data_IF_186962854925
#
_entry.id   IF_186962854925
#
_cell.length_a   1.000
_cell.length_b   1.000
_cell.length_c   1.000
_cell.angle_alpha   90.00
_cell.angle_beta   90.00
_cell.angle_gamma   90.00
#
_symmetry.space_group_name_H-M   'P 1'
#
loop_
_entity.id
_entity.type
_entity.pdbx_description
1 polymer ?
#
# COMPACT_ATOMS: atom_id res chain seq x y z
N UNK A 1 40.79 17.05 -13.68
CA UNK A 1 40.20 16.20 -12.42
C UNK A 1 38.65 16.65 -12.79
N UNK A 2 38.10 17.17 -13.88
CA UNK A 2 36.81 17.39 -13.90
C UNK A 2 35.58 16.14 -14.57
N UNK A 3 36.29 15.83 -15.57
CA UNK A 3 35.90 15.21 -16.02
C UNK A 3 35.20 13.73 -15.79
N UNK A 4 35.84 12.97 -14.86
CA UNK A 4 35.36 11.95 -14.32
C UNK A 4 34.61 12.02 -13.35
N UNK A 5 34.34 12.98 -12.86
CA UNK A 5 32.67 12.92 -11.92
C UNK A 5 31.80 12.72 -12.83
N UNK A 6 31.69 13.70 -14.35
CA UNK A 6 30.43 13.53 -15.18
C UNK A 6 30.62 11.76 -16.10
N UNK A 7 31.56 11.58 -15.99
CA UNK A 7 31.15 9.82 -16.84
C UNK A 7 30.40 8.87 -15.66
N UNK A 8 31.54 8.68 -14.15
CA UNK A 8 30.62 8.25 -13.21
C UNK A 8 29.33 8.59 -12.87
N UNK A 9 28.79 9.58 -12.78
CA UNK A 9 27.23 9.85 -12.71
C UNK A 9 26.81 9.03 -13.79
N UNK A 10 27.04 9.13 -15.02
CA UNK A 10 26.12 8.90 -16.35
C UNK A 10 26.50 7.35 -16.31
N UNK A 11 27.31 6.67 -15.76
CA UNK A 11 27.67 5.49 -15.50
C UNK A 11 26.68 5.02 -14.35
N UNK A 12 26.25 5.38 -13.85
CA UNK A 12 25.34 4.98 -12.37
C UNK A 12 24.03 5.40 -13.33
N UNK A 13 23.53 6.34 -13.70
CA UNK A 13 21.95 6.58 -14.27
C UNK A 13 21.93 5.21 -15.52
N UNK A 14 22.98 4.58 -15.77
CA UNK A 14 22.64 3.37 -17.31
C UNK A 14 22.92 2.09 -16.75
N UNK A 15 23.49 1.77 -15.21
CA UNK A 15 22.46 0.79 -14.35
C UNK A 15 21.09 0.79 -13.97
N UNK A 16 20.07 1.03 -14.97
CA UNK A 16 18.54 0.78 -14.91
C UNK A 16 17.96 -0.58 -14.79
N UNK A 17 18.52 -1.27 -13.38
CA UNK A 17 17.86 -2.38 -13.18
C UNK A 17 16.34 -1.71 -13.23
N UNK A 18 15.28 -2.60 -13.70
CA UNK A 18 13.78 -1.58 -13.66
C UNK A 18 13.53 -1.78 -12.09
N UNK A 19 13.50 0.11 -11.91
CA UNK A 19 12.89 -0.09 -10.72
C UNK A 19 11.59 -0.68 -10.81
N UNK A 20 11.67 -1.49 -9.94
CA UNK A 20 10.20 -2.54 -9.81
C UNK A 20 9.27 -1.32 -9.21
N UNK A 21 8.85 -0.55 -9.65
CA UNK A 21 7.39 0.51 -9.36
C UNK A 21 6.58 -0.61 -8.27
N UNK A 22 6.64 -0.15 -7.00
CA UNK A 22 5.98 -1.66 -5.99
C UNK A 22 4.42 -1.58 -7.09
N UNK A 23 4.17 -2.84 -7.46
CA UNK A 23 2.93 -2.63 -7.93
C UNK A 23 1.54 -1.86 -7.03
N UNK A 24 0.80 -1.23 -7.60
CA UNK A 24 0.23 -0.30 -6.61
C UNK A 24 -1.07 -1.04 -6.94
N UNK A 25 -1.40 -1.01 -5.49
CA UNK A 25 -2.72 -1.78 -4.85
C UNK A 25 -3.82 -1.43 -5.90
N UNK A 26 -4.57 -2.41 -6.13
CA UNK A 26 -6.25 -1.76 -7.57
C UNK A 26 -7.23 -1.49 -6.72
N UNK A 27 -7.86 -0.98 -6.80
CA UNK A 27 -8.71 -0.64 -5.90
C UNK A 27 -9.72 -1.48 -5.74
N UNK A 28 -10.15 -2.58 -7.37
CA UNK A 28 -10.44 -3.99 -6.79
C UNK A 28 -10.31 -4.52 -5.59
N UNK A 29 -9.10 -4.85 -5.44
CA UNK A 29 -8.39 -5.53 -4.45
C UNK A 29 -8.39 -5.27 -3.07
N UNK A 30 -8.18 -3.94 -2.72
CA UNK A 30 -8.68 -3.04 -1.77
C UNK A 30 -10.20 -3.66 -1.05
N UNK A 31 -11.19 -3.36 -2.18
CA UNK A 31 -12.47 -3.66 -1.91
C UNK A 31 -12.82 -4.92 -1.75
N UNK A 32 -11.70 -6.14 -2.30
CA UNK A 32 -12.14 -7.79 -2.14
C UNK A 32 -11.60 -7.79 -0.84
N UNK A 33 -10.31 -7.31 -0.41
CA UNK A 33 -9.75 -7.49 0.64
C UNK A 33 -10.65 -7.20 2.27
N UNK A 34 -11.12 -6.10 2.22
CA UNK A 34 -12.19 -5.69 2.90
C UNK A 34 -13.57 -6.60 2.79
N UNK A 35 -13.98 -6.99 1.83
CA UNK A 35 -15.01 -7.88 1.57
C UNK A 35 -14.69 -9.24 2.59
N UNK A 36 -13.47 -9.46 2.35
CA UNK A 36 -12.96 -10.82 3.21
C UNK A 36 -13.17 -10.62 4.50
N UNK A 37 -13.17 -10.00 5.03
CA UNK A 37 -13.74 -9.54 6.51
C UNK A 37 -15.11 -9.75 7.13
N UNK A 38 -14.99 -10.76 8.09
CA UNK A 38 -16.12 -11.56 8.22
C UNK A 38 -16.89 -10.21 9.48
N UNK A 39 -17.65 -10.39 9.37
CA UNK A 39 -18.90 -8.89 10.58
C UNK A 39 -18.28 -7.86 10.05
N UNK A 40 -17.37 -6.84 9.40
CA UNK A 40 -17.47 -5.77 9.00
C UNK A 40 -19.31 -5.22 8.26
N UNK A 41 -19.16 -4.41 9.21
CA UNK A 41 -20.09 -3.35 8.84
C UNK A 41 -20.12 -2.64 7.73
N UNK A 42 -21.44 -2.05 6.54
CA UNK A 42 -21.42 -2.23 5.28
C UNK A 42 -20.75 -0.52 5.23
N UNK A 43 -21.05 0.28 6.28
CA UNK A 43 -20.49 1.48 6.71
C UNK A 43 -19.24 1.01 7.07
N UNK A 44 -18.97 0.58 8.09
CA UNK A 44 -16.88 0.69 8.49
C UNK A 44 -16.26 0.50 6.88
N UNK A 45 -17.11 -0.39 6.29
CA UNK A 45 -16.26 -1.08 4.81
C UNK A 45 -15.88 0.56 3.86
N UNK A 46 -16.53 0.97 3.60
CA UNK A 46 -17.05 2.08 2.93
C UNK A 46 -15.64 3.17 3.39
N UNK A 47 -15.96 3.44 4.82
CA UNK A 47 -15.26 4.16 5.26
C UNK A 47 -13.49 3.83 5.46
N UNK A 48 -13.24 2.41 5.42
CA UNK A 48 -11.72 1.68 5.58
C UNK A 48 -11.76 1.64 4.03
N UNK A 49 -12.06 1.70 3.07
CA UNK A 49 -11.83 1.87 1.67
C UNK A 49 -11.64 3.21 1.10
N UNK A 50 -11.80 4.04 1.41
CA UNK A 50 -11.64 5.68 1.63
C UNK A 50 -10.44 5.31 1.88
N UNK A 51 -10.18 5.35 3.31
CA UNK A 51 -8.84 5.35 3.93
C UNK A 51 -7.65 4.79 3.10
N UNK A 52 -8.03 3.52 2.90
CA UNK A 52 -6.82 2.50 2.08
C UNK A 52 -6.37 2.96 0.33
N UNK A 53 -7.66 3.59 -0.21
CA UNK A 53 -7.17 3.82 -1.25
C UNK A 53 -6.07 5.09 -1.64
N UNK A 54 -6.26 5.67 -0.37
CA UNK A 54 -5.35 6.83 -0.40
C UNK A 54 -3.52 6.51 -0.44
N UNK A 55 -3.62 5.39 0.43
CA UNK A 55 -1.78 5.19 0.85
C UNK A 55 -1.75 3.39 0.78
N UNK A 56 -1.24 3.08 -0.23
CA UNK A 56 -0.92 1.52 -0.20
C UNK A 56 -0.06 0.96 0.87
N UNK A 57 0.31 1.84 1.92
CA UNK A 57 1.34 1.35 3.05
C UNK A 57 0.60 0.96 3.90
N UNK A 58 -0.55 1.71 3.65
CA UNK A 58 -1.99 1.18 5.15
C UNK A 58 -2.39 -0.52 4.54
N UNK A 59 -2.52 0.00 3.32
CA UNK A 59 -3.33 -1.86 2.77
C UNK A 59 -2.15 -2.78 3.19
N UNK A 60 -1.31 -3.09 2.41
CA UNK A 60 -0.10 -3.31 2.70
C UNK A 60 -0.01 -3.80 4.58
N UNK A 61 0.34 -2.82 4.91
CA UNK A 61 0.02 -3.35 6.53
C UNK A 61 -1.14 -4.11 6.99
N UNK A 62 -2.38 -3.64 6.39
CA UNK A 62 -3.49 -5.00 6.81
C UNK A 62 -3.57 -6.11 6.17
N UNK A 63 -2.48 -6.14 5.19
CA UNK A 63 -2.53 -7.32 4.44
C UNK A 63 -0.91 -8.14 5.24
N UNK A 64 -0.37 -8.19 6.12
CA UNK A 64 0.33 -8.42 6.57
C UNK A 64 -0.30 -9.01 7.78
N UNK A 65 -1.65 -8.33 8.69
CA UNK A 65 -2.09 -9.08 9.56
C UNK A 65 -2.58 -10.35 9.21
N UNK A 66 -2.54 -11.57 10.87
CA UNK A 66 -3.63 -12.59 10.49
C UNK A 66 -5.46 -11.88 10.34
N UNK A 67 -5.74 -13.18 9.63
CA UNK A 67 -7.24 -12.88 9.84
C UNK A 67 -7.65 -12.36 10.93
N UNK A 68 -8.29 -13.26 11.89
CA UNK A 68 -8.40 -12.70 13.03
C UNK A 68 -8.51 -11.23 13.84
N UNK A 69 -7.34 -10.60 13.40
CA UNK A 69 -7.16 -9.36 13.79
C UNK A 69 -7.18 -8.17 12.61
N UNK A 70 -7.27 -8.30 11.26
CA UNK A 70 -8.31 -7.47 10.50
C UNK A 70 -9.35 -6.83 10.85
N UNK A 71 -10.11 -7.38 11.06
CA UNK A 71 -11.33 -5.93 11.85
C UNK A 71 -11.39 -5.56 13.04
N UNK A 72 -10.44 -5.87 13.94
CA UNK A 72 -9.94 -4.89 15.22
C UNK A 72 -8.96 -3.42 14.52
N UNK A 73 -7.96 -4.25 13.87
CA UNK A 73 -7.35 -3.04 13.12
C UNK A 73 -8.39 -2.22 11.96
N UNK A 74 -8.98 -2.67 11.07
CA UNK A 74 -9.47 -1.51 10.15
C UNK A 74 -10.87 -0.53 11.48
N UNK A 75 -11.47 -1.22 12.54
CA UNK A 75 -12.50 -0.71 13.36
C UNK A 75 -11.39 0.95 14.03
N UNK A 76 -9.84 0.09 14.60
CA UNK A 76 -8.91 1.30 14.83
C UNK A 76 -9.04 2.59 14.27
N UNK A 77 -8.46 1.96 13.00
CA UNK A 77 -7.97 2.45 11.83
C UNK A 77 -9.20 3.84 11.37
N UNK A 78 -10.75 3.21 11.26
CA UNK A 78 -11.72 4.74 11.11
C UNK A 78 -12.19 4.83 11.99
N UNK A 79 -11.69 4.78 13.44
CA UNK A 79 -12.62 4.95 14.59
C UNK A 79 -11.51 5.89 14.98
N UNK A 80 -10.17 6.26 14.62
CA UNK A 80 -9.35 7.46 15.32
C UNK A 80 -9.24 8.45 14.39
N UNK A 81 -10.31 8.57 13.31
CA UNK A 81 -10.53 9.67 12.49
C UNK A 81 -11.11 10.39 12.72
#
# INVERSE_FOLDING_TARGET
MLGEVNKSLQASLKSGEPVQVPESTSPEEIFEALRGIPRLARADLLQAYSVLIRDDRQFRSLMALPKNMLKEWVLMEIGST
#
